data_IF_130909295608
#
_entry.id   IF_130909295608
#
_cell.length_a   1.000
_cell.length_b   1.000
_cell.length_c   1.000
_cell.angle_alpha   90.00
_cell.angle_beta   90.00
_cell.angle_gamma   90.00
#
_symmetry.space_group_name_H-M   'P 1'
#
loop_
_entity.id
_entity.type
_entity.pdbx_description
1 polymer ?
#
# COMPACT_ATOMS: atom_id res chain seq x y z
N UNK A 1 -28.07 11.31 -12.68
CA UNK A 1 -26.77 10.74 -12.34
C UNK A 1 -26.03 12.16 -12.84
N UNK A 2 -25.67 13.16 -13.14
CA UNK A 2 -24.98 14.21 -13.41
C UNK A 2 -24.11 14.19 -12.10
N UNK A 3 -25.09 14.48 -10.68
CA UNK A 3 -24.76 14.37 -9.12
C UNK A 3 -23.07 13.28 -9.09
N UNK A 4 -23.44 12.34 -9.40
CA UNK A 4 -22.38 10.94 -9.47
C UNK A 4 -21.21 11.47 -10.67
N UNK A 5 -21.57 11.73 -11.66
CA UNK A 5 -20.46 12.12 -12.58
C UNK A 5 -19.21 13.26 -12.09
N UNK A 6 -19.66 14.13 -11.42
CA UNK A 6 -19.25 14.89 -10.55
C UNK A 6 -18.19 14.77 -9.50
N UNK A 7 -18.11 13.93 -9.47
CA UNK A 7 -17.57 12.68 -8.76
C UNK A 7 -16.17 11.81 -9.29
N UNK A 8 -16.39 11.63 -10.23
CA UNK A 8 -15.10 11.07 -11.02
C UNK A 8 -13.97 11.33 -10.76
N UNK A 9 -13.48 12.69 -10.50
CA UNK A 9 -11.94 13.58 -10.61
C UNK A 9 -11.92 13.31 -9.20
N UNK A 10 -12.63 12.77 -8.27
CA UNK A 10 -12.33 12.87 -6.71
C UNK A 10 -12.54 11.48 -6.21
N UNK A 11 -13.06 10.26 -7.14
CA UNK A 11 -13.36 9.08 -6.26
C UNK A 11 -12.27 7.82 -6.10
N UNK A 12 -10.99 8.52 -6.78
CA UNK A 12 -10.00 7.55 -6.62
C UNK A 12 -8.84 7.61 -4.94
N UNK A 13 -9.29 9.24 -4.31
CA UNK A 13 -8.71 9.56 -3.28
C UNK A 13 -9.21 8.71 -1.95
N UNK A 14 -10.74 8.26 -1.73
CA UNK A 14 -10.86 7.78 -0.85
C UNK A 14 -9.94 5.98 -0.57
N UNK A 15 -9.56 5.72 -1.80
CA UNK A 15 -8.93 4.20 -1.81
C UNK A 15 -7.61 4.73 -1.73
N UNK A 16 -6.88 5.70 -2.25
CA UNK A 16 -5.24 6.08 -2.15
C UNK A 16 -5.28 6.97 -0.40
N UNK A 17 -5.98 7.26 0.74
CA UNK A 17 -5.73 7.36 2.23
C UNK A 17 -6.20 6.42 2.66
N UNK A 18 -7.14 5.54 2.71
CA UNK A 18 -7.31 4.28 3.15
C UNK A 18 -5.74 3.18 2.96
N UNK A 19 -5.23 2.98 1.48
CA UNK A 19 -4.02 2.45 1.33
C UNK A 19 -2.88 2.91 2.69
N UNK A 20 -2.72 4.65 2.44
CA UNK A 20 -1.81 5.20 2.71
C UNK A 20 -1.90 5.40 4.54
N UNK A 21 -3.03 5.49 4.80
CA UNK A 21 -3.30 5.22 6.33
C UNK A 21 -2.71 3.98 7.27
N UNK A 22 -2.95 2.78 6.40
CA UNK A 22 -3.10 1.59 6.69
C UNK A 22 -1.36 1.35 6.57
N UNK A 23 -0.92 1.63 5.61
CA UNK A 23 0.41 1.40 5.89
C UNK A 23 1.53 2.49 6.63
N UNK A 24 1.15 3.74 6.70
CA UNK A 24 1.64 4.53 7.74
C UNK A 24 1.50 3.90 9.37
N UNK A 25 0.22 3.28 9.80
CA UNK A 25 -0.23 2.61 11.14
C UNK A 25 0.72 1.47 10.77
N UNK A 26 0.96 0.71 9.64
CA UNK A 26 1.57 -0.64 9.90
C UNK A 26 3.05 -0.26 9.74
N UNK A 27 3.47 0.71 9.14
CA UNK A 27 5.70 1.35 9.19
C UNK A 27 5.13 1.72 10.39
N UNK A 28 4.39 2.79 10.64
CA UNK A 28 4.64 3.47 12.39
C UNK A 28 5.32 2.42 13.52
N UNK A 29 4.09 1.54 13.28
CA UNK A 29 3.78 0.36 14.86
C UNK A 29 4.85 -0.47 14.43
N UNK A 30 6.36 -0.25 13.55
CA UNK A 30 7.15 -0.78 13.71
C UNK A 30 9.01 -0.27 13.89
N UNK A 31 8.69 1.41 14.78
CA UNK A 31 9.32 2.44 14.70
C UNK A 31 9.15 2.21 16.69
N UNK A 32 10.37 2.18 17.40
CA UNK A 32 11.98 2.57 16.96
C UNK A 32 12.55 1.15 16.44
N UNK A 33 11.37 0.00 16.80
CA UNK A 33 12.03 -1.24 17.06
C UNK A 33 11.01 -2.44 16.29
N UNK A 34 11.25 -3.10 14.92
CA UNK A 34 10.11 -3.92 14.35
C UNK A 34 10.57 -5.26 14.71
N UNK A 35 9.35 -5.88 15.88
CA UNK A 35 9.34 -7.00 16.09
C UNK A 35 8.97 -8.52 15.51
N UNK A 36 9.24 -8.25 14.08
CA UNK A 36 9.41 -8.98 13.18
C UNK A 36 10.50 -9.82 13.35
N UNK A 37 11.55 -8.82 13.72
CA UNK A 37 13.31 -9.48 13.54
C UNK A 37 12.55 -10.43 14.98
N UNK A 38 12.38 -10.27 15.87
CA UNK A 38 12.26 -11.69 17.01
C UNK A 38 11.12 -12.29 16.75
N UNK A 39 10.13 -11.86 16.26
CA UNK A 39 8.60 -12.94 16.20
C UNK A 39 9.04 -13.45 14.84
N UNK A 40 9.56 -13.89 13.98
CA UNK A 40 9.99 -14.14 12.37
C UNK A 40 11.19 -14.08 12.22
N UNK A 41 12.46 -14.23 12.84
CA UNK A 41 13.93 -13.82 12.65
C UNK A 41 14.13 -13.32 11.64
N UNK A 42 13.55 -12.37 11.31
CA UNK A 42 14.05 -11.31 10.21
C UNK A 42 15.46 -10.60 10.20
N UNK A 43 16.53 -10.24 9.42
CA UNK A 43 17.87 -9.69 9.98
C UNK A 43 17.42 -8.59 9.82
N UNK A 44 17.76 -7.74 11.07
CA UNK A 44 17.31 -6.44 11.19
C UNK A 44 17.64 -5.26 10.08
N UNK A 45 18.27 -5.57 9.46
CA UNK A 45 18.53 -4.46 8.05
C UNK A 45 17.00 -4.72 6.95
N UNK A 46 16.82 -5.90 7.35
CA UNK A 46 15.73 -6.20 5.94
C UNK A 46 14.34 -5.84 6.79
N UNK A 47 14.62 -6.42 7.92
CA UNK A 47 13.50 -5.66 8.68
C UNK A 47 12.83 -4.18 8.76
N UNK A 48 14.24 -3.31 9.22
CA UNK A 48 13.89 -1.83 8.63
C UNK A 48 13.63 -1.36 7.21
N UNK A 49 14.33 -1.97 5.87
CA UNK A 49 14.12 -2.08 4.81
C UNK A 49 12.29 -2.22 4.62
N UNK A 50 11.80 -3.26 5.52
CA UNK A 50 10.43 -3.39 4.78
C UNK A 50 9.54 -1.90 5.72
N UNK A 51 10.26 -1.84 6.95
CA UNK A 51 9.22 -0.41 7.64
C UNK A 51 9.70 1.11 6.65
N UNK A 52 11.01 1.04 6.20
CA UNK A 52 10.66 1.97 5.45
C UNK A 52 9.97 2.13 3.29
N UNK A 53 10.12 0.56 3.38
CA UNK A 53 9.26 0.58 2.18
C UNK A 53 7.41 0.97 2.75
N UNK A 54 7.08 0.16 3.55
CA UNK A 54 5.91 0.63 3.88
C UNK A 54 5.33 1.90 4.07
N UNK A 55 6.70 2.82 5.02
CA UNK A 55 6.32 4.27 5.13
C UNK A 55 6.20 5.02 4.04
N UNK A 56 6.85 4.48 2.70
CA UNK A 56 7.15 5.11 1.56
C UNK A 56 5.65 5.08 0.67
N UNK A 57 5.15 4.27 1.12
CA UNK A 57 3.93 3.89 0.47
C UNK A 57 3.01 5.60 0.88
N UNK A 58 2.88 6.14 1.61
CA UNK A 58 2.17 7.26 2.04
C UNK A 58 2.74 8.38 1.30
N UNK A 59 3.88 9.46 1.18
CA UNK A 59 3.86 10.03 -0.05
C UNK A 59 3.78 9.89 -1.66
N UNK A 60 4.25 8.19 -1.73
CA UNK A 60 4.17 7.99 -3.28
C UNK A 60 2.80 8.00 -3.32
N UNK A 61 1.61 7.67 -2.73
CA UNK A 61 0.35 7.25 -2.81
C UNK A 61 -0.34 8.83 -3.13
N UNK A 62 -0.29 9.83 -1.86
CA UNK A 62 -0.85 11.01 -1.95
C UNK A 62 -0.11 11.94 -3.11
N UNK A 63 0.87 12.05 -2.70
CA UNK A 63 2.22 13.19 -3.98
C UNK A 63 1.39 12.60 -5.42
N UNK A 64 1.26 11.68 -5.54
CA UNK A 64 1.56 11.10 -6.99
C UNK A 64 -0.33 10.76 -7.24
N UNK A 65 -1.44 10.95 -6.48
CA UNK A 65 -2.77 11.05 -6.72
C UNK A 65 -3.19 13.27 -6.91
N UNK A 66 -2.06 13.83 -6.77
CA UNK A 66 -2.16 15.72 -6.75
C UNK A 66 -3.00 15.95 -8.12
N UNK A 67 -3.51 16.64 -8.61
CA UNK A 67 -3.90 16.53 -9.88
C UNK A 67 -3.06 17.87 -10.80
N UNK A 68 -2.29 18.80 -9.89
CA UNK A 68 -1.98 19.91 -10.55
C UNK A 68 -0.96 19.96 -10.69
N UNK A 69 0.37 19.62 -10.36
CA UNK A 69 1.94 19.40 -10.67
C UNK A 69 2.68 18.47 -11.73
N UNK A 70 2.08 19.33 -13.00
CA UNK A 70 2.77 18.15 -14.06
C UNK A 70 4.36 18.86 -14.26
N UNK A 71 5.11 18.57 -13.52
CA UNK A 71 6.68 17.81 -13.65
C UNK A 71 6.70 16.86 -14.14
N UNK A 72 6.95 16.35 -15.75
CA UNK A 72 7.92 14.86 -15.81
C UNK A 72 6.93 13.60 -16.06
N UNK A 73 5.82 13.85 -15.80
CA UNK A 73 5.16 12.37 -15.56
C UNK A 73 5.21 11.83 -14.32
N UNK A 74 6.03 12.76 -13.43
CA UNK A 74 6.43 11.80 -12.09
C UNK A 74 5.37 10.92 -11.13
N UNK A 75 4.50 11.60 -11.34
CA UNK A 75 3.04 11.48 -10.51
C UNK A 75 2.21 10.28 -10.95
N UNK A 76 2.48 9.80 -11.73
CA UNK A 76 2.02 8.34 -12.45
C UNK A 76 2.70 7.17 -12.21
N UNK A 77 4.42 7.91 -12.47
CA UNK A 77 5.50 6.96 -11.67
C UNK A 77 5.28 6.74 -10.15
N UNK A 78 5.44 7.76 -9.35
CA UNK A 78 4.96 7.75 -7.90
C UNK A 78 4.04 6.83 -7.91
N UNK A 79 3.00 6.64 -8.32
CA UNK A 79 1.44 6.05 -8.41
C UNK A 79 1.67 5.04 -8.28
N UNK A 80 2.50 4.31 -9.64
CA UNK A 80 2.93 2.69 -10.14
C UNK A 80 4.36 2.41 -8.49
N UNK A 81 4.75 3.11 -8.16
CA UNK A 81 5.94 2.61 -7.74
C UNK A 81 5.23 2.72 -6.37
N UNK A 82 4.42 3.09 -5.73
CA UNK A 82 3.53 3.03 -4.48
C UNK A 82 3.11 1.57 -4.95
N UNK A 83 1.95 1.43 -5.90
CA UNK A 83 1.63 0.02 -5.92
C UNK A 83 2.32 -1.03 -6.25
N UNK A 84 3.55 -0.77 -6.65
CA UNK A 84 4.39 -1.94 -6.70
C UNK A 84 5.24 -2.22 -5.49
N UNK A 85 5.32 -1.37 -4.02
CA UNK A 85 5.49 -1.60 -3.05
C UNK A 85 4.60 -2.28 -2.14
N UNK A 86 3.00 -1.82 -2.52
CA UNK A 86 2.51 -2.49 -1.75
C UNK A 86 2.32 -3.47 -2.08
N UNK A 87 2.12 -4.60 -3.39
CA UNK A 87 2.57 -5.55 -3.92
C UNK A 87 3.64 -6.27 -2.75
N UNK A 88 4.54 -6.08 -3.19
CA UNK A 88 5.59 -6.57 -2.67
C UNK A 88 5.96 -6.98 -1.00
N UNK A 89 5.38 -6.18 -0.36
CA UNK A 89 5.45 -6.07 1.18
C UNK A 89 4.07 -7.13 1.50
N UNK A 90 3.06 -7.19 0.60
CA UNK A 90 1.79 -7.38 0.80
C UNK A 90 2.12 -8.97 0.71
N UNK A 91 2.56 -9.69 -0.49
CA UNK A 91 3.22 -10.76 -0.64
C UNK A 91 4.14 -11.35 0.15
N UNK A 92 5.11 -10.96 0.86
CA UNK A 92 5.73 -10.77 2.15
C UNK A 92 5.40 -11.05 3.18
N UNK A 93 4.17 -10.27 3.37
CA UNK A 93 3.44 -10.25 4.69
C UNK A 93 2.23 -11.59 4.51
N UNK A 94 1.87 -11.77 3.38
CA UNK A 94 1.06 -13.24 3.40
C UNK A 94 1.91 -14.25 3.36
N UNK A 95 3.22 -14.35 2.94
CA UNK A 95 4.24 -15.73 3.14
C UNK A 95 4.65 -16.04 4.81
N UNK A 96 4.83 -14.89 5.06
CA UNK A 96 5.61 -15.00 6.33
C UNK A 96 4.40 -15.00 7.77
N UNK A 97 3.48 -14.13 7.48
CA UNK A 97 2.67 -13.24 8.83
C UNK A 97 1.02 -14.42 8.83
N UNK A 98 0.52 -14.20 7.31
CA UNK A 98 -0.74 -14.76 7.12
C UNK A 98 -1.22 -15.95 6.42
N UNK A 99 0.20 -16.77 6.48
CA UNK A 99 -0.03 -18.44 5.68
C UNK A 99 -1.23 -19.35 6.08
N UNK A 100 -2.03 -19.21 7.42
CA UNK A 100 -3.37 -19.59 7.79
C UNK A 100 -4.48 -19.00 7.21
N UNK A 101 -4.24 -17.74 6.90
CA UNK A 101 -5.45 -16.74 7.20
C UNK A 101 -6.37 -16.87 6.03
N UNK A 102 -5.92 -18.08 4.51
CA UNK A 102 -6.46 -18.90 3.27
C UNK A 102 -7.83 -19.37 4.03
N UNK A 103 -7.84 -20.26 5.29
CA UNK A 103 -8.55 -20.90 5.99
C UNK A 103 -9.55 -19.68 6.60
N UNK A 104 -10.74 -19.57 6.44
CA UNK A 104 -11.92 -18.49 6.82
C UNK A 104 -11.91 -18.82 8.39
N UNK A 105 -11.54 -20.03 9.12
CA UNK A 105 -11.94 -20.01 10.81
C UNK A 105 -10.75 -19.59 11.12
N UNK A 106 -9.41 -19.12 10.46
CA UNK A 106 -8.41 -18.64 11.29
C UNK A 106 -8.61 -16.85 11.74
N UNK A 107 -7.73 -16.29 10.43
CA UNK A 107 -7.54 -15.18 10.41
C UNK A 107 -7.86 -14.07 9.39
N UNK A 108 -8.92 -14.59 8.32
CA UNK A 108 -9.81 -14.18 6.99
C UNK A 108 -8.39 -13.66 6.04
N UNK A 109 -8.84 -13.92 5.07
CA UNK A 109 -7.35 -13.54 3.44
C UNK A 109 -8.53 -12.01 3.08
N UNK A 110 -9.36 -11.70 3.57
CA UNK A 110 -9.91 -10.23 2.70
C UNK A 110 -9.27 -9.32 2.77
N UNK A 111 -8.69 -8.81 3.83
CA UNK A 111 -7.87 -7.93 4.16
C UNK A 111 -6.51 -7.71 3.24
N UNK A 112 -5.67 -8.77 3.22
CA UNK A 112 -4.51 -9.24 1.91
C UNK A 112 -4.74 -9.28 0.76
N UNK A 113 -6.24 -9.32 0.71
CA UNK A 113 -6.21 -9.40 -1.01
C UNK A 113 -6.64 -8.37 -1.43
N UNK A 114 -7.73 -7.94 -0.02
CA UNK A 114 -7.91 -6.50 -0.99
C UNK A 114 -6.86 -5.22 -1.16
N UNK A 115 -5.90 -5.12 -0.60
CA UNK A 115 -4.55 -4.49 -0.34
C UNK A 115 -3.91 -4.99 -1.42
N UNK A 116 -3.96 -5.87 -2.01
CA UNK A 116 -3.31 -6.61 -3.20
C UNK A 116 -3.67 -6.46 -4.46
N UNK A 117 -4.79 -6.46 -4.51
CA UNK A 117 -5.70 -5.66 -5.25
C UNK A 117 -5.97 -4.61 -5.67
N UNK A 118 -5.75 -3.75 -4.48
CA UNK A 118 -5.47 -2.07 -5.07
C UNK A 118 -3.67 -1.88 -5.53
N UNK A 119 -2.93 -2.73 -4.92
CA UNK A 119 -1.87 -2.66 -5.22
C UNK A 119 -1.67 -2.83 -7.02
N UNK A 120 -2.12 -3.78 -7.28
CA UNK A 120 -2.23 -3.77 -8.76
C UNK A 120 -2.99 -3.23 -9.31
N UNK A 121 -4.16 -2.42 -8.62
CA UNK A 121 -4.64 -1.85 -9.53
C UNK A 121 -4.02 -0.25 -9.68
N UNK A 122 -2.87 0.47 -9.10
CA UNK A 122 -2.58 1.35 -8.83
C UNK A 122 -0.84 1.27 -9.86
N UNK A 123 -0.35 -0.10 -9.81
CA UNK A 123 0.61 -0.51 -10.57
C UNK A 123 0.19 -0.60 -11.79
N UNK A 124 -0.97 -1.15 -12.68
CA UNK A 124 -1.10 -1.32 -13.43
C UNK A 124 -2.37 0.04 -14.30
N UNK A 125 -2.89 0.43 -13.57
CA UNK A 125 -3.44 1.67 -14.29
C UNK A 125 -2.58 3.21 -13.82
N UNK A 126 -1.98 3.50 -12.80
CA UNK A 126 -1.20 4.51 -12.70
C UNK A 126 -2.42 5.42 -11.89
N UNK A 127 -2.42 6.51 -12.78
CA UNK A 127 -3.49 8.17 -12.59
C UNK A 127 -4.31 7.97 -13.39
N UNK A 128 -4.87 6.78 -14.41
CA UNK A 128 -6.05 6.46 -14.98
C UNK A 128 -7.15 6.18 -14.71
N UNK A 129 -7.52 6.30 -13.77
CA UNK A 129 -8.66 6.51 -12.90
C UNK A 129 -9.74 7.18 -13.60
#
# INVERSE_FOLDING_TARGET
MKLLDSLFPIVHWPIRICIALTYLVHGAGKIPYPAIIDNFGIPPAFAYFITFCELSVVPLLIIGGLINFSLFNIKDFLTRLGGLIVIATMIGAIIVVHNSAWDYRHEGMEFQALLLSCGLYFLVRGNKV
#
